data_IF_885420073994
#
_entry.id   IF_885420073994
#
_cell.length_a   1.000
_cell.length_b   1.000
_cell.length_c   1.000
_cell.angle_alpha   90.00
_cell.angle_beta   90.00
_cell.angle_gamma   90.00
#
_symmetry.space_group_name_H-M   'P 1'
#
loop_
_entity.id
_entity.type
_entity.pdbx_description
1 polymer ?
#
# COMPACT_ATOMS: atom_id res chain seq x y z
N UNK A 1 17.06 3.52 21.95
CA UNK A 1 17.10 2.70 22.61
C UNK A 1 15.90 2.18 23.76
N UNK A 2 16.13 3.21 24.53
CA UNK A 2 15.22 2.30 26.11
C UNK A 2 13.69 2.19 25.99
N UNK A 3 13.17 2.76 25.06
CA UNK A 3 11.56 2.16 24.59
C UNK A 3 11.72 1.14 24.20
N UNK A 4 12.82 0.46 23.20
CA UNK A 4 12.83 -0.87 22.51
C UNK A 4 13.66 -2.04 23.61
N UNK A 5 14.13 -1.43 24.94
CA UNK A 5 15.00 -2.35 25.60
C UNK A 5 13.31 -2.41 26.76
N UNK A 6 12.88 -1.79 26.95
CA UNK A 6 11.68 -1.13 27.68
C UNK A 6 10.57 -3.00 27.38
N UNK A 7 10.41 -2.98 25.62
CA UNK A 7 9.58 -3.88 25.04
C UNK A 7 10.42 -4.98 24.91
N UNK A 8 11.62 -5.23 24.40
CA UNK A 8 12.05 -6.52 24.65
C UNK A 8 12.04 -6.95 26.13
N UNK A 9 11.93 -6.76 27.05
CA UNK A 9 11.59 -6.80 28.86
C UNK A 9 10.38 -7.01 28.50
N UNK A 10 9.10 -6.70 28.22
CA UNK A 10 7.64 -6.78 27.83
C UNK A 10 7.42 -8.58 27.36
N UNK A 11 8.48 -8.32 26.08
CA UNK A 11 8.61 -9.59 25.09
C UNK A 11 9.08 -10.60 26.11
N UNK A 12 9.76 -10.89 27.13
CA UNK A 12 10.56 -11.70 27.63
C UNK A 12 11.82 -12.17 27.11
N UNK A 13 12.43 -10.93 26.22
CA UNK A 13 13.79 -11.74 25.29
C UNK A 13 14.99 -11.17 26.64
N UNK A 14 15.28 -11.58 26.71
CA UNK A 14 16.66 -12.03 27.04
C UNK A 14 17.82 -11.65 26.50
N UNK A 15 18.78 -10.62 27.22
CA UNK A 15 19.89 -10.44 26.17
C UNK A 15 19.96 -9.48 25.17
N UNK A 16 18.75 -8.80 24.77
CA UNK A 16 18.16 -8.35 24.09
C UNK A 16 18.96 -7.15 23.11
N UNK A 17 19.73 -6.87 23.54
CA UNK A 17 20.79 -5.50 22.50
C UNK A 17 21.26 -6.30 21.28
N UNK A 18 21.52 -7.15 20.55
CA UNK A 18 21.99 -7.41 19.75
C UNK A 18 20.53 -7.29 18.85
N UNK A 19 19.36 -8.20 19.39
CA UNK A 19 18.06 -7.77 18.48
C UNK A 19 17.49 -6.48 18.50
N UNK A 20 17.57 -5.62 19.86
CA UNK A 20 17.41 -4.05 19.33
C UNK A 20 18.36 -3.54 18.51
N UNK A 21 19.60 -3.42 18.14
CA UNK A 21 20.62 -3.19 17.50
C UNK A 21 20.17 -3.52 16.00
N UNK A 22 19.66 -4.98 15.74
CA UNK A 22 19.31 -4.78 14.38
C UNK A 22 17.67 -4.46 13.94
N UNK A 23 16.77 -4.15 14.78
CA UNK A 23 15.75 -3.83 14.25
C UNK A 23 16.35 -2.43 14.31
N UNK A 24 16.85 -1.79 15.16
CA UNK A 24 17.17 0.06 14.51
C UNK A 24 17.72 0.19 13.42
N UNK A 25 18.81 -0.95 12.85
CA UNK A 25 19.44 -0.94 11.71
C UNK A 25 18.52 -1.22 10.48
N UNK A 26 17.20 -1.57 10.69
CA UNK A 26 16.41 -2.73 9.65
C UNK A 26 15.84 -1.03 9.32
N UNK A 27 15.42 0.02 10.63
CA UNK A 27 14.48 0.80 9.73
C UNK A 27 15.17 1.99 10.05
N UNK A 28 16.49 2.23 9.85
CA UNK A 28 17.30 3.30 9.86
C UNK A 28 17.62 4.01 10.62
N UNK A 29 17.49 3.84 12.25
CA UNK A 29 17.22 4.92 13.31
C UNK A 29 18.85 4.83 14.15
N UNK A 30 19.82 4.31 13.31
CA UNK A 30 21.39 4.28 13.97
C UNK A 30 21.53 5.87 14.85
N UNK A 31 21.64 6.54 14.07
CA UNK A 31 21.81 8.01 14.20
C UNK A 31 20.92 8.50 15.30
N UNK A 32 19.57 8.27 15.19
CA UNK A 32 18.38 8.35 16.25
C UNK A 32 18.38 7.54 17.65
N UNK A 33 19.57 6.72 17.52
CA UNK A 33 19.65 5.52 18.75
C UNK A 33 19.58 6.49 20.41
N UNK A 34 19.74 7.46 20.63
CA UNK A 34 19.97 7.95 22.01
C UNK A 34 18.90 9.46 21.80
N UNK A 35 18.36 9.26 20.68
CA UNK A 35 17.49 10.49 21.01
C UNK A 35 15.73 10.30 21.75
N UNK A 36 15.40 11.05 22.41
CA UNK A 36 13.89 11.00 22.73
C UNK A 36 13.10 10.86 21.82
N UNK A 37 11.73 9.79 22.09
CA UNK A 37 10.65 9.66 20.89
C UNK A 37 9.98 11.09 20.66
N UNK A 38 10.08 11.51 21.92
CA UNK A 38 8.87 12.97 22.05
C UNK A 38 9.51 14.19 20.32
N UNK A 39 11.43 14.05 20.78
CA UNK A 39 11.69 14.88 19.65
C UNK A 39 12.06 13.98 18.00
N UNK A 40 11.28 13.08 18.09
CA UNK A 40 11.44 12.60 16.60
C UNK A 40 9.93 12.73 15.38
N UNK A 41 10.71 12.72 14.23
CA UNK A 41 9.24 13.27 12.99
C UNK A 41 8.63 11.97 13.27
N UNK A 42 7.40 12.59 12.37
CA UNK A 42 6.24 11.58 12.01
C UNK A 42 6.74 10.24 12.13
N UNK A 43 7.43 9.89 10.72
CA UNK A 43 8.24 9.23 10.16
C UNK A 43 8.83 8.37 10.78
N UNK A 44 9.91 9.54 11.91
CA UNK A 44 10.81 8.31 12.47
C UNK A 44 10.02 7.29 13.89
N UNK A 45 9.10 8.72 14.29
CA UNK A 45 8.20 7.76 15.22
C UNK A 45 7.88 6.49 14.97
N UNK A 46 6.83 6.38 13.32
CA UNK A 46 6.55 5.61 12.57
C UNK A 46 7.43 4.34 12.96
N UNK A 47 8.53 4.60 12.13
CA UNK A 47 9.99 3.70 12.15
C UNK A 47 10.26 3.08 13.47
N UNK A 48 10.31 4.03 14.02
CA UNK A 48 10.20 2.58 15.99
C UNK A 48 9.14 1.85 16.25
N UNK A 49 7.84 2.08 15.75
CA UNK A 49 6.95 1.02 15.80
C UNK A 49 7.24 -0.02 14.76
N UNK A 50 7.40 0.23 13.84
CA UNK A 50 7.84 -1.04 12.69
C UNK A 50 9.16 -1.52 13.99
N UNK A 51 10.09 -1.19 14.29
CA UNK A 51 11.01 -2.06 14.94
C UNK A 51 10.56 -2.38 16.11
N UNK A 52 9.86 -1.78 17.07
CA UNK A 52 8.95 -2.86 18.21
C UNK A 52 8.12 -3.76 17.67
N UNK A 53 7.52 -3.70 16.58
CA UNK A 53 6.79 -4.89 15.69
C UNK A 53 8.20 -6.51 15.66
N UNK A 54 8.84 -5.63 15.06
CA UNK A 54 9.80 -6.50 14.13
C UNK A 54 11.00 -7.41 15.88
N UNK A 55 10.61 -6.55 16.63
CA UNK A 55 11.68 -7.02 17.72
C UNK A 55 11.16 -8.49 18.63
N UNK A 56 12.19 -9.46 18.53
CA UNK A 56 12.25 -10.87 19.15
C UNK A 56 11.34 -11.81 17.92
N UNK A 57 11.40 -11.43 16.32
CA UNK A 57 11.54 -12.24 15.97
C UNK A 57 10.02 -12.94 15.86
N UNK A 58 8.59 -12.24 15.78
CA UNK A 58 7.82 -13.07 15.92
C UNK A 58 7.10 -13.63 14.34
N UNK A 59 6.45 -15.01 14.37
CA UNK A 59 6.12 -15.39 13.09
C UNK A 59 4.62 -14.39 12.72
N UNK A 60 4.12 -13.73 12.87
CA UNK A 60 2.81 -13.33 12.62
C UNK A 60 3.10 -11.44 12.51
N UNK A 61 3.20 -10.91 11.81
CA UNK A 61 3.47 -8.99 11.89
C UNK A 61 2.06 -8.68 11.69
N UNK A 62 1.33 -7.57 12.31
CA UNK A 62 0.68 -6.96 11.66
C UNK A 62 1.12 -5.73 11.60
N UNK A 63 0.79 -4.22 10.22
CA UNK A 63 0.60 -3.41 10.36
C UNK A 63 -0.23 -2.66 9.80
N UNK A 64 -0.63 -1.80 10.53
CA UNK A 64 -1.62 -0.79 10.15
C UNK A 64 -1.29 0.62 9.60
N UNK A 65 -1.33 0.77 8.29
CA UNK A 65 -1.23 2.30 7.63
C UNK A 65 0.59 2.40 7.64
N UNK A 66 1.47 1.41 7.32
CA UNK A 66 3.27 1.38 8.30
C UNK A 66 3.73 2.85 7.32
N UNK A 67 3.47 3.03 6.03
CA UNK A 67 3.90 3.71 5.16
C UNK A 67 3.45 5.51 4.78
N UNK A 68 2.47 5.22 5.64
CA UNK A 68 1.64 6.99 5.95
C UNK A 68 2.34 7.82 6.20
N UNK A 69 2.99 9.06 5.49
CA UNK A 69 3.57 10.06 5.79
C UNK A 69 5.41 10.08 5.84
N UNK A 70 5.49 8.68 5.60
CA UNK A 70 6.82 8.97 4.92
C UNK A 70 7.49 9.52 3.66
N UNK A 71 8.26 9.93 3.10
CA UNK A 71 8.55 10.30 1.95
C UNK A 71 8.93 9.17 0.88
N UNK A 72 9.25 9.49 -0.10
CA UNK A 72 9.26 7.98 -1.03
C UNK A 72 10.52 7.34 -0.86
N UNK A 73 11.48 8.16 -0.65
CA UNK A 73 12.82 6.78 -0.42
C UNK A 73 12.59 6.06 0.93
N UNK A 74 11.62 6.71 1.82
CA UNK A 74 11.42 5.99 3.17
C UNK A 74 10.16 4.92 3.07
N UNK A 75 9.83 5.37 1.54
CA UNK A 75 8.72 4.11 1.51
C UNK A 75 9.09 2.45 0.61
N UNK A 76 9.97 3.24 -0.35
CA UNK A 76 11.07 2.41 -0.94
C UNK A 76 11.23 1.41 0.21
N UNK A 77 12.03 2.08 0.73
CA UNK A 77 13.20 1.10 1.88
C UNK A 77 12.11 0.21 2.81
N UNK A 78 10.88 0.72 3.37
CA UNK A 78 9.70 0.02 4.01
C UNK A 78 9.07 -1.26 3.27
N UNK A 79 9.02 -0.76 1.93
CA UNK A 79 8.72 -1.79 1.19
C UNK A 79 9.35 -3.14 0.77
N UNK A 80 11.09 -2.53 0.70
CA UNK A 80 11.96 -3.58 0.96
C UNK A 80 11.81 -5.12 1.57
N UNK A 81 11.75 -3.99 3.08
CA UNK A 81 11.90 -4.53 4.39
C UNK A 81 10.42 -5.62 5.15
N UNK A 82 9.38 -4.94 4.13
CA UNK A 82 8.04 -6.22 4.38
C UNK A 82 8.21 -7.00 3.34
N UNK A 83 8.48 -7.09 2.54
CA UNK A 83 9.28 -8.20 1.56
C UNK A 83 10.08 -8.96 1.70
N UNK A 84 10.98 -8.78 2.03
CA UNK A 84 12.09 -9.41 3.06
C UNK A 84 11.53 -10.26 4.37
N UNK A 85 10.68 -9.72 4.85
CA UNK A 85 10.09 -9.61 6.25
C UNK A 85 9.18 -10.91 5.74
N UNK A 86 8.37 -10.88 4.89
CA UNK A 86 7.33 -12.04 3.97
C UNK A 86 7.82 -13.23 3.43
N UNK A 87 9.44 -13.25 3.75
CA UNK A 87 9.81 -14.16 3.21
C UNK A 87 9.87 -15.37 4.30
N UNK A 88 9.71 -15.53 5.28
CA UNK A 88 10.36 -16.09 6.40
C UNK A 88 8.84 -16.05 7.42
N UNK A 89 8.67 -14.78 7.51
CA UNK A 89 7.07 -14.31 8.43
C UNK A 89 5.39 -13.77 7.75
N UNK A 90 4.57 -14.56 8.48
CA UNK A 90 3.04 -13.71 7.71
C UNK A 90 3.10 -12.83 8.50
N UNK A 91 3.03 -11.84 7.33
CA UNK A 91 2.99 -10.37 7.31
C UNK A 91 1.64 -10.01 6.67
N UNK A 92 0.87 -9.22 7.95
CA UNK A 92 -0.69 -8.98 7.22
C UNK A 92 -0.21 -7.32 7.24
N UNK A 93 -0.76 -6.50 5.60
CA UNK A 93 0.00 -5.09 5.77
C UNK A 93 -2.11 -4.20 5.45
N UNK A 94 -2.17 -3.83 6.41
CA UNK A 94 -3.45 -2.93 6.21
C UNK A 94 -2.85 -1.38 5.49
N UNK A 95 -3.30 -0.85 4.34
CA UNK A 95 -2.97 0.03 3.31
C UNK A 95 -4.30 0.37 2.62
N UNK A 96 -4.42 1.87 2.48
CA UNK A 96 -5.11 2.18 0.99
C UNK A 96 -4.17 2.88 -0.07
N UNK A 97 -2.76 2.56 0.27
CA UNK A 97 -1.72 2.86 -0.80
C UNK A 97 -1.58 1.61 -1.97
N UNK A 98 -2.08 1.77 -3.23
CA UNK A 98 -2.23 0.77 -4.01
C UNK A 98 -0.91 0.25 -4.14
N UNK A 99 0.18 1.26 -4.67
CA UNK A 99 1.91 1.22 -4.90
C UNK A 99 2.67 0.06 -3.72
N UNK A 100 1.88 0.27 -2.56
CA UNK A 100 2.09 -0.62 -1.29
C UNK A 100 2.19 -1.80 -1.47
N UNK A 101 0.70 -2.10 -2.06
CA UNK A 101 -0.06 -3.21 -2.17
C UNK A 101 0.56 -4.03 -3.41
N UNK A 102 0.40 -3.35 -4.39
CA UNK A 102 1.30 -3.97 -5.79
C UNK A 102 2.97 -4.47 -5.45
N UNK A 103 3.68 -4.06 -4.71
CA UNK A 103 5.03 -4.11 -4.58
C UNK A 103 5.69 -5.08 -3.54
N UNK A 104 4.47 -5.34 -2.35
CA UNK A 104 4.89 -6.14 -1.58
C UNK A 104 3.74 -7.61 -1.14
N UNK A 105 2.40 -7.31 -1.95
CA UNK A 105 1.41 -8.44 -1.31
C UNK A 105 1.50 -9.39 -2.30
N UNK A 106 1.94 -11.08 -2.09
CA UNK A 106 1.19 -11.45 -2.66
C UNK A 106 -0.69 -12.07 -2.62
N UNK A 107 -1.15 -11.56 -1.63
CA UNK A 107 -2.68 -12.43 -1.11
C UNK A 107 -3.06 -10.48 -1.09
N UNK A 108 -4.50 -10.18 -1.73
CA UNK A 108 -4.93 -9.45 -1.41
C UNK A 108 -6.31 -9.48 -0.59
N UNK A 109 -6.55 -8.90 -0.03
CA UNK A 109 -8.37 -9.24 0.73
C UNK A 109 -9.20 -7.48 0.12
N UNK A 110 -9.71 -7.37 -0.68
CA UNK A 110 -10.71 -5.58 -0.77
C UNK A 110 -11.80 -5.73 -0.05
N UNK A 111 -12.01 -4.61 1.09
CA UNK A 111 -12.81 -4.52 2.10
C UNK A 111 -13.50 -3.03 1.80
N UNK A 112 -14.70 -3.37 1.29
CA UNK A 112 -15.70 -2.44 1.32
C UNK A 112 -16.90 -1.80 1.98
N UNK A 113 -17.53 -0.99 2.94
CA UNK A 113 -18.24 -0.93 3.47
C UNK A 113 -18.56 -2.47 4.36
N UNK A 114 -17.74 -2.75 5.02
CA UNK A 114 -17.57 -4.19 5.92
C UNK A 114 -18.00 -5.19 5.43
N UNK A 115 -17.59 -5.43 3.79
CA UNK A 115 -17.74 -6.12 3.00
C UNK A 115 -16.60 -6.58 2.08
N UNK A 116 -16.38 -8.09 2.01
CA UNK A 116 -15.09 -8.26 1.12
C UNK A 116 -15.55 -8.32 0.05
N UNK A 117 -15.33 -7.51 -1.01
CA UNK A 117 -15.78 -7.45 -2.63
C UNK A 117 -14.43 -8.54 -3.22
N UNK A 118 -13.45 -8.51 -2.62
CA UNK A 118 -12.37 -9.65 -3.43
C UNK A 118 -10.94 -10.31 -2.89
N UNK A 119 -10.86 -11.84 -3.16
CA UNK A 119 -9.90 -12.34 -2.51
C UNK A 119 -9.00 -13.52 -2.89
N UNK A 120 -7.74 -12.49 -3.13
CA UNK A 120 -6.85 -13.11 -4.52
C UNK A 120 -5.66 -12.83 -4.65
N UNK A 121 -5.15 -12.66 -5.53
CA UNK A 121 -3.21 -11.77 -6.07
C UNK A 121 -3.86 -10.65 -6.27
N UNK A 122 -2.96 -9.45 -6.89
CA UNK A 122 -2.60 -8.45 -7.16
C UNK A 122 -3.46 -8.61 -8.84
N UNK A 123 -2.38 -9.64 -9.59
CA UNK A 123 -3.04 -10.38 -10.75
C UNK A 123 -4.05 -10.19 -11.34
N UNK A 124 -4.87 -11.36 -10.30
CA UNK A 124 -6.33 -11.97 -10.43
C UNK A 124 -7.01 -10.73 -10.20
N UNK A 125 -7.13 -9.96 -9.42
CA UNK A 125 -8.12 -8.49 -9.11
C UNK A 125 -7.78 -7.81 -10.79
N UNK A 126 -6.37 -7.06 -11.40
CA UNK A 126 -6.06 -7.00 -12.75
C UNK A 126 -6.89 -7.33 -13.63
N UNK A 127 -7.06 -8.39 -13.93
CA UNK A 127 -7.35 -9.27 -14.84
C UNK A 127 -8.86 -9.15 -15.09
N UNK A 128 -9.67 -9.26 -13.79
CA UNK A 128 -10.76 -9.01 -13.58
C UNK A 128 -11.20 -7.73 -14.09
N UNK A 129 -10.74 -6.63 -14.56
CA UNK A 129 -10.70 -5.48 -15.30
C UNK A 129 -10.37 -5.43 -16.82
N UNK A 130 -9.73 -6.37 -17.38
CA UNK A 130 -9.38 -6.77 -18.93
C UNK A 130 -11.20 -6.47 -19.27
N UNK A 131 -10.55 -5.43 -20.79
CA UNK A 131 -11.59 -5.37 -21.27
C UNK A 131 -12.82 -4.18 -20.55
N UNK A 132 -12.13 -3.54 -19.74
CA UNK A 132 -13.30 -2.29 -19.01
C UNK A 132 -12.68 -1.36 -18.78
N UNK A 133 -11.13 -0.63 -18.99
CA UNK A 133 -10.29 -0.03 -18.56
C UNK A 133 -10.11 0.38 -20.43
N UNK A 134 -10.36 1.80 -20.55
CA UNK A 134 -9.81 3.01 -21.97
C UNK A 134 -9.39 4.05 -21.45
N UNK A 135 -9.13 5.04 -22.64
CA UNK A 135 -8.66 5.94 -23.05
C UNK A 135 -9.20 6.82 -23.52
N UNK A 136 -9.03 7.91 -23.78
CA UNK A 136 -9.85 9.06 -24.53
C UNK A 136 -9.45 10.70 -24.58
N UNK A 137 -9.51 11.18 -25.42
CA UNK A 137 -9.79 12.71 -25.71
C UNK A 137 -11.01 13.63 -24.82
N UNK A 138 -10.52 14.06 -23.83
CA UNK A 138 -11.83 14.80 -23.52
C UNK A 138 -12.14 15.97 -24.52
N UNK A 139 -13.32 16.33 -24.87
CA UNK A 139 -13.90 16.89 -25.66
C UNK A 139 -15.06 17.01 -24.82
N UNK A 140 -16.06 18.33 -25.32
CA UNK A 140 -16.48 19.29 -24.44
C UNK A 140 -18.16 18.63 -24.34
N UNK A 141 -18.00 16.99 -24.50
CA UNK A 141 -19.37 16.33 -24.78
C UNK A 141 -19.47 15.58 -23.66
N UNK A 142 -20.76 15.83 -22.70
CA UNK A 142 -21.24 15.04 -21.85
C UNK A 142 -20.60 13.94 -21.68
N UNK A 143 -20.06 13.35 -20.26
CA UNK A 143 -19.29 12.11 -19.48
C UNK A 143 -20.97 11.02 -20.27
N UNK A 144 -20.44 10.39 -20.25
CA UNK A 144 -21.79 8.46 -19.99
C UNK A 144 -22.05 8.58 -19.08
N UNK A 145 -23.15 8.19 -19.08
CA UNK A 145 -23.52 7.54 -17.34
C UNK A 145 -22.91 5.80 -17.04
N UNK A 146 -22.12 6.02 -16.37
CA UNK A 146 -21.57 4.95 -15.51
C UNK A 146 -19.86 5.02 -16.49
N UNK A 147 -19.76 5.88 -16.56
CA UNK A 147 -17.74 5.74 -17.19
C UNK A 147 -17.50 6.93 -15.57
N UNK A 148 -16.03 5.77 -15.12
CA UNK A 148 -15.84 6.45 -13.78
C UNK A 148 -14.25 6.55 -14.39
N UNK A 149 -13.97 8.08 -14.39
CA UNK A 149 -12.73 8.20 -14.82
C UNK A 149 -11.82 7.89 -13.69
N UNK A 150 -10.29 7.51 -13.45
CA UNK A 150 -9.54 7.23 -12.95
C UNK A 150 -8.38 7.93 -13.19
N UNK A 151 -8.04 8.79 -14.29
CA UNK A 151 -7.36 9.77 -14.08
C UNK A 151 -7.00 10.86 -15.85
N UNK A 152 -6.93 12.14 -15.41
CA UNK A 152 -7.01 13.15 -15.92
C UNK A 152 -5.76 13.75 -16.38
N UNK A 153 -5.05 13.69 -17.10
CA UNK A 153 -3.57 13.69 -17.69
C UNK A 153 -3.73 14.95 -18.77
N UNK A 154 -2.97 16.41 -18.48
CA UNK A 154 -2.77 17.39 -19.39
C UNK A 154 -1.77 17.12 -20.43
N UNK A 155 -2.21 17.52 -21.12
CA UNK A 155 -0.79 16.93 -22.88
C UNK A 155 -1.00 18.36 -23.52
N UNK A 156 0.01 18.26 -24.26
CA UNK A 156 0.07 19.39 -25.23
C UNK A 156 -0.86 19.78 -26.58
N UNK A 157 -1.98 17.72 -26.20
CA UNK A 157 -2.99 17.96 -27.44
C UNK A 157 -4.38 18.09 -26.54
N UNK A 158 -4.06 18.33 -25.54
CA UNK A 158 -5.65 17.99 -24.70
C UNK A 158 -5.44 17.47 -23.69
N UNK A 159 -6.79 17.24 -22.78
CA UNK A 159 -6.82 16.09 -21.77
C UNK A 159 -6.79 14.97 -22.23
N UNK A 160 -6.26 13.80 -21.95
CA UNK A 160 -6.52 12.51 -21.73
C UNK A 160 -7.14 12.08 -20.62
N UNK A 161 -8.03 11.13 -20.46
CA UNK A 161 -8.63 10.66 -19.49
C UNK A 161 -8.54 9.13 -19.72
N UNK A 162 -8.09 8.59 -18.38
CA UNK A 162 -8.58 7.24 -18.23
C UNK A 162 -9.93 6.84 -17.59
N UNK A 163 -10.13 5.96 -17.88
CA UNK A 163 -11.22 5.57 -17.00
C UNK A 163 -11.77 4.16 -17.54
N UNK A 164 -12.82 3.67 -16.51
CA UNK A 164 -13.29 2.01 -16.26
C UNK A 164 -14.63 2.22 -16.08
N UNK A 165 -15.59 0.95 -16.85
CA UNK A 165 -17.03 0.92 -17.27
C UNK A 165 -17.44 -0.32 -17.46
N UNK A 166 -18.45 -0.88 -17.32
CA UNK A 166 -18.55 -2.02 -17.14
C UNK A 166 -18.87 -2.39 -19.35
N UNK A 167 -18.98 -1.01 -19.78
CA UNK A 167 -18.92 -1.35 -21.22
C UNK A 167 -18.27 0.23 -21.72
N UNK A 168 -17.29 -0.08 -22.58
CA UNK A 168 -16.36 0.98 -22.64
C UNK A 168 -16.76 1.77 -23.91
N UNK A 169 -17.16 3.10 -24.10
CA UNK A 169 -17.78 3.88 -25.64
C UNK A 169 -16.98 3.75 -26.73
N UNK A 170 -17.31 4.02 -27.57
CA UNK A 170 -16.65 3.49 -28.95
C UNK A 170 -16.07 4.46 -29.12
N UNK A 171 -15.59 5.67 -28.58
CA UNK A 171 -14.33 6.33 -28.89
C UNK A 171 -13.29 6.46 -27.73
N UNK A 172 -13.68 5.29 -26.88
CA UNK A 172 -12.40 5.06 -26.14
C UNK A 172 -11.85 3.89 -26.49
N UNK A 173 -10.56 3.84 -26.60
CA UNK A 173 -9.22 3.19 -26.99
C UNK A 173 -8.98 1.94 -25.47
N UNK A 174 -9.48 0.59 -26.00
CA UNK A 174 -8.92 -0.25 -24.68
C UNK A 174 -7.42 -0.17 -24.25
N UNK A 175 -7.09 -0.10 -23.27
CA UNK A 175 -6.06 -0.44 -22.23
C UNK A 175 -5.89 -0.98 -21.38
N UNK A 176 -4.47 -2.04 -21.04
CA UNK A 176 -4.35 -3.20 -20.15
C UNK A 176 -4.34 -1.99 -18.69
N UNK A 177 -5.49 -2.80 -17.80
CA UNK A 177 -5.75 -2.50 -16.70
C UNK A 177 -4.26 -2.04 -15.98
N UNK A 178 -4.19 -1.40 -14.59
CA UNK A 178 -3.71 -1.22 -13.80
C UNK A 178 -4.30 -1.51 -12.53
N UNK A 179 -3.40 -1.83 -11.60
CA UNK A 179 -4.10 -2.61 -9.91
C UNK A 179 -5.60 -1.13 -9.60
N UNK A 180 -4.87 -0.38 -9.76
CA UNK A 180 -5.67 1.15 -9.36
C UNK A 180 -6.75 0.87 -9.97
N UNK A 181 -6.85 0.95 -11.62
CA UNK A 181 -7.97 1.22 -12.36
C UNK A 181 -8.78 -0.38 -12.14
N UNK A 182 -8.60 -1.47 -11.92
CA UNK A 182 -8.97 -2.97 -11.27
C UNK A 182 -9.78 -2.62 -9.85
N UNK A 183 -9.10 -2.19 -8.89
CA UNK A 183 -10.15 -1.43 -7.50
C UNK A 183 -10.90 -0.61 -7.95
N UNK A 184 -11.02 0.13 -8.32
CA UNK A 184 -11.94 1.21 -8.84
C UNK A 184 -13.20 0.46 -9.73
N UNK A 185 -12.90 -0.42 -10.39
CA UNK A 185 -13.33 -1.12 -11.57
C UNK A 185 -14.28 -1.82 -10.56
N UNK A 186 -13.80 -2.04 -9.44
CA UNK A 186 -14.21 -3.45 -8.75
C UNK A 186 -15.46 -2.74 -7.22
N UNK A 187 -14.96 -1.47 -7.00
CA UNK A 187 -15.90 -0.43 -6.37
C UNK A 187 -17.08 -0.07 -6.85
N UNK A 188 -16.87 0.60 -8.29
CA UNK A 188 -17.61 0.96 -9.12
C UNK A 188 -18.87 0.55 -9.01
N UNK A 189 -18.71 -1.18 -9.33
CA UNK A 189 -20.00 -1.95 -9.62
C UNK A 189 -20.87 -2.22 -8.64
N UNK A 190 -20.07 -1.92 -7.43
CA UNK A 190 -20.52 -2.47 -5.88
C UNK A 190 -21.47 -1.18 -5.54
N UNK A 191 -21.34 -0.08 -6.16
CA UNK A 191 -22.01 1.27 -6.09
C UNK A 191 -22.86 1.59 -6.91
N UNK A 192 -23.11 0.17 -7.80
CA UNK A 192 -24.17 -0.12 -9.02
C UNK A 192 -25.39 -0.58 -9.07
N UNK A 193 -25.04 -1.66 -7.52
CA UNK A 193 -25.83 -2.45 -7.55
C UNK A 193 -26.68 -1.86 -5.82
#
# INVERSE_FOLDING_TARGET
>A
YQFLDYMAALKGLRNSRSAIDQVIRAVNLEEKRRARIRTLSGGQRQRVGIAQALLGDPEFLIFDEPTVGLDPEERIHFRNLFSRTAEEHLVLLSTHIIEDVQSVCDQIVVIHHGTILFTGTPEQLIQSATGHVGVFWEKDETLEQGLHITARVNTSQGIRCRAVADKLPPYAQAEEPSLEDAYLYLISREAAQ
#
